data_IF_294891164298
#
_entry.id   IF_294891164298
#
_cell.length_a   1.000
_cell.length_b   1.000
_cell.length_c   1.000
_cell.angle_alpha   90.00
_cell.angle_beta   90.00
_cell.angle_gamma   90.00
#
_symmetry.space_group_name_H-M   'P 1'
#
loop_
_entity.id
_entity.type
_entity.pdbx_description
1 polymer ?
#
# COMPACT_ATOMS: atom_id res chain seq x y z
N UNK A 1 8.77 0.16 -8.37
CA UNK A 1 9.02 -0.35 -7.89
C UNK A 1 10.44 -0.62 -7.74
N UNK A 2 11.08 0.49 -7.71
CA UNK A 2 12.62 1.30 -7.36
C UNK A 2 11.98 1.62 -5.68
N UNK A 3 10.80 2.16 -4.75
CA UNK A 3 10.93 2.28 -3.87
C UNK A 3 10.84 1.26 -3.11
N UNK A 4 10.58 0.12 -3.43
CA UNK A 4 10.66 -1.42 -2.75
C UNK A 4 11.73 -1.80 -2.82
N UNK A 5 12.49 -1.80 -4.25
CA UNK A 5 13.75 -2.29 -4.07
C UNK A 5 14.72 -1.55 -3.28
N UNK A 6 14.61 -0.25 -3.10
CA UNK A 6 15.45 0.60 -2.06
C UNK A 6 15.20 0.52 -0.47
N UNK A 7 13.97 0.27 -0.33
CA UNK A 7 13.70 -0.16 0.83
C UNK A 7 13.84 -1.75 1.50
N UNK A 8 13.84 -2.71 0.53
CA UNK A 8 14.47 -3.77 0.77
C UNK A 8 15.82 -3.98 0.96
N UNK A 9 16.77 -3.46 0.15
CA UNK A 9 18.06 -2.89 -0.27
C UNK A 9 18.07 -2.39 1.17
N UNK A 10 17.45 -1.55 2.23
CA UNK A 10 17.76 -0.92 3.61
C UNK A 10 17.70 -1.95 4.45
N UNK A 11 16.71 -2.85 4.27
CA UNK A 11 16.07 -3.96 5.23
C UNK A 11 17.65 -4.63 5.24
N UNK A 12 17.94 -5.46 3.99
CA UNK A 12 18.62 -6.55 3.69
C UNK A 12 20.20 -5.70 4.08
N UNK A 13 20.61 -4.51 4.22
CA UNK A 13 21.65 -3.68 4.83
C UNK A 13 21.64 -3.86 6.31
N UNK A 14 20.87 -4.45 6.70
CA UNK A 14 20.42 -3.88 8.57
C UNK A 14 20.45 -2.48 9.09
N UNK A 15 20.15 -1.25 8.58
CA UNK A 15 20.04 -0.31 8.73
C UNK A 15 18.54 -0.51 8.96
N UNK A 16 18.15 0.86 10.35
CA UNK A 16 17.06 1.08 10.45
C UNK A 16 15.87 1.54 9.53
N UNK A 17 14.82 1.04 9.26
CA UNK A 17 13.85 1.25 8.13
C UNK A 17 12.83 1.82 9.08
N UNK A 18 12.09 3.04 9.05
CA UNK A 18 10.96 4.41 9.49
C UNK A 18 9.64 4.09 9.05
N UNK A 19 8.86 3.50 9.27
CA UNK A 19 7.18 3.96 9.06
C UNK A 19 6.63 5.03 9.61
N UNK A 20 5.79 6.04 9.02
CA UNK A 20 4.83 6.74 9.55
C UNK A 20 3.55 6.12 9.00
N UNK A 21 2.76 5.94 10.67
CA UNK A 21 1.20 5.52 10.78
C UNK A 21 0.77 6.62 10.48
N UNK A 22 -0.49 6.75 9.42
CA UNK A 22 -1.05 8.05 9.27
C UNK A 22 -2.84 7.18 9.03
N UNK A 23 -3.54 8.36 9.65
CA UNK A 23 -5.02 7.97 10.38
C UNK A 23 -5.82 9.72 9.82
N UNK A 24 -4.67 10.41 9.36
CA UNK A 24 -5.13 12.00 9.27
C UNK A 24 -5.93 11.59 7.57
N UNK A 25 -6.90 12.38 7.13
CA UNK A 25 -6.82 13.03 6.00
C UNK A 25 -6.24 13.83 5.55
N UNK A 26 -5.44 14.99 5.50
CA UNK A 26 -4.95 16.08 4.63
C UNK A 26 -3.16 15.15 4.27
N UNK A 27 -3.27 15.22 3.12
CA UNK A 27 -2.10 14.11 2.20
C UNK A 27 -0.74 14.97 2.61
N UNK A 28 -1.13 16.45 2.97
CA UNK A 28 0.29 16.95 3.43
C UNK A 28 1.20 16.51 4.38
N UNK A 29 0.10 15.48 5.18
CA UNK A 29 1.24 14.70 6.17
C UNK A 29 1.83 14.15 5.53
N UNK A 30 1.35 13.21 4.55
CA UNK A 30 2.13 12.16 3.83
C UNK A 30 3.51 12.54 3.28
N UNK A 31 3.14 13.94 2.61
CA UNK A 31 4.34 14.49 2.13
C UNK A 31 5.48 15.12 2.78
N UNK A 32 5.02 15.93 3.73
CA UNK A 32 6.14 16.36 4.96
C UNK A 32 6.92 15.01 5.50
N UNK A 33 6.31 13.74 5.52
CA UNK A 33 6.75 12.61 6.81
C UNK A 33 7.75 12.15 5.72
N UNK A 34 7.50 12.00 3.87
CA UNK A 34 8.56 11.61 3.13
C UNK A 34 9.87 12.48 3.26
N UNK A 35 9.40 13.72 2.83
CA UNK A 35 10.60 14.77 3.08
C UNK A 35 11.45 14.42 4.52
N UNK A 36 10.98 14.80 5.59
CA UNK A 36 11.56 14.00 6.87
C UNK A 36 12.15 12.69 6.71
N UNK A 37 12.05 12.17 6.48
CA UNK A 37 13.40 10.67 6.15
C UNK A 37 12.76 9.33 6.08
N UNK A 38 10.80 9.69 6.40
CA UNK A 38 10.66 8.02 6.41
C UNK A 38 10.26 7.14 5.48
N UNK A 39 11.04 6.06 5.41
CA UNK A 39 10.82 5.41 4.22
C UNK A 39 9.64 4.81 3.96
N UNK A 40 8.42 4.69 4.52
CA UNK A 40 7.22 3.95 3.80
C UNK A 40 6.36 5.15 5.32
N UNK A 41 4.97 5.25 4.19
CA UNK A 41 4.22 5.60 4.59
C UNK A 41 2.61 4.44 5.14
N UNK A 42 2.72 4.04 6.44
CA UNK A 42 1.54 3.58 6.50
C UNK A 42 -0.01 3.59 6.36
N UNK A 43 -0.73 3.81 5.28
CA UNK A 43 -1.76 4.03 5.33
C UNK A 43 -2.89 3.58 5.86
N UNK A 44 -3.95 3.66 6.61
CA UNK A 44 -5.04 3.16 7.39
C UNK A 44 -6.44 3.29 6.77
N UNK A 45 -6.61 2.36 6.08
CA UNK A 45 -8.03 2.04 5.62
C UNK A 45 -9.06 1.23 6.50
N UNK A 46 -8.09 0.38 7.42
CA UNK A 46 -8.69 -0.35 8.84
C UNK A 46 -9.61 0.09 9.76
N UNK A 47 -9.10 0.83 10.43
CA UNK A 47 -9.51 1.71 11.64
C UNK A 47 -9.20 3.23 11.38
N UNK A 48 -9.03 3.66 10.27
CA UNK A 48 -8.92 5.52 10.32
C UNK A 48 -9.97 5.89 9.36
N UNK A 49 -10.30 6.80 9.48
CA UNK A 49 -11.74 7.49 9.00
C UNK A 49 -11.40 8.20 7.60
N UNK A 50 -10.61 7.53 6.26
CA UNK A 50 -10.10 7.72 5.36
C UNK A 50 -11.14 7.53 4.14
N UNK A 51 -11.80 8.13 3.53
CA UNK A 51 -12.45 7.27 2.46
C UNK A 51 -11.67 7.23 0.83
N UNK A 52 -11.82 6.76 -0.12
CA UNK A 52 -10.86 6.33 -1.18
C UNK A 52 -10.68 7.21 -1.85
N UNK A 53 -11.01 8.61 -1.61
CA UNK A 53 -9.84 9.79 -2.35
C UNK A 53 -8.96 10.20 -1.70
N UNK A 54 -9.37 10.44 -0.64
CA UNK A 54 -8.06 10.43 1.07
C UNK A 54 -6.80 9.56 0.50
N UNK A 55 -7.26 7.93 0.68
CA UNK A 55 -6.45 7.08 0.18
C UNK A 55 -5.37 7.05 -1.13
N UNK A 56 -6.32 7.89 -1.90
CA UNK A 56 -5.52 7.58 -3.11
C UNK A 56 -4.66 9.11 -2.79
N UNK A 57 -5.07 10.40 -2.47
CA UNK A 57 -4.47 11.09 -2.53
C UNK A 57 -2.80 11.27 -1.57
N UNK A 58 -2.90 10.44 -0.24
CA UNK A 58 -1.98 9.72 0.39
C UNK A 58 -0.90 8.84 -0.28
N UNK A 59 -1.14 8.20 -0.98
CA UNK A 59 -0.58 7.02 -1.60
C UNK A 59 0.27 8.27 -2.64
N UNK A 60 -0.49 9.10 -3.33
CA UNK A 60 0.20 10.62 -4.90
C UNK A 60 1.03 11.17 -3.76
N UNK A 61 1.05 11.31 -2.49
CA UNK A 61 1.98 12.46 -1.99
C UNK A 61 3.13 11.80 -1.46
N UNK A 62 2.55 10.46 -0.75
CA UNK A 62 3.77 9.95 -0.60
C UNK A 62 4.93 9.24 -1.51
N UNK A 63 4.46 8.62 -2.56
CA UNK A 63 5.73 8.10 -4.02
C UNK A 63 6.17 9.66 -4.37
N UNK A 64 5.18 10.91 -4.14
CA UNK A 64 6.20 11.50 -4.92
C UNK A 64 7.42 12.06 -4.24
N UNK A 65 7.46 11.76 -3.07
CA UNK A 65 8.67 11.99 -2.10
C UNK A 65 9.51 11.06 -2.38
N UNK A 66 9.31 9.88 -2.73
CA UNK A 66 9.95 8.73 -2.59
C UNK A 66 10.02 7.38 -1.76
N UNK A 67 9.06 8.07 -0.35
CA UNK A 67 9.01 7.09 0.18
C UNK A 67 7.53 5.67 -0.37
N UNK A 68 7.23 4.83 0.13
CA UNK A 68 6.97 4.12 -0.53
C UNK A 68 5.71 4.09 0.22
N UNK A 69 4.28 3.80 -0.07
CA UNK A 69 2.41 3.85 -0.21
C UNK A 69 2.29 2.47 0.38
N UNK A 70 2.04 1.93 1.89
CA UNK A 70 1.78 1.04 2.04
C UNK A 70 0.11 0.94 2.63
N UNK A 71 -0.77 0.45 2.20
CA UNK A 71 -2.18 0.68 3.06
C UNK A 71 -2.77 -0.74 3.55
N UNK A 72 -3.13 -0.44 4.75
CA UNK A 72 -3.88 -1.58 5.50
C UNK A 72 -5.50 -1.37 5.16
N UNK A 73 -6.16 -2.71 4.76
CA UNK A 73 -7.27 -2.79 4.38
C UNK A 73 -7.99 -4.00 5.71
N UNK A 74 -9.24 -3.77 5.56
CA UNK A 74 -9.83 -4.12 6.49
C UNK A 74 -10.10 -5.34 6.24
N UNK A 75 -9.52 -6.48 5.18
CA UNK A 75 -9.70 -7.85 5.35
C UNK A 75 -9.64 -7.90 3.65
N UNK A 76 -10.09 -9.42 2.95
CA UNK A 76 -9.81 -9.87 1.70
C UNK A 76 -10.90 -9.51 0.83
N UNK A 77 -11.55 -8.47 1.19
CA UNK A 77 -12.93 -8.32 0.54
C UNK A 77 -12.86 -7.88 -0.47
N UNK A 78 -12.99 -8.30 -2.02
CA UNK A 78 -12.42 -8.38 -3.31
C UNK A 78 -13.20 -6.73 -3.90
N UNK A 79 -13.95 -6.60 -3.52
CA UNK A 79 -14.87 -4.71 -4.13
C UNK A 79 -14.00 -4.18 -3.46
N UNK A 80 -13.35 -4.22 -2.13
CA UNK A 80 -12.63 -2.99 -1.63
C UNK A 80 -11.32 -2.72 -1.77
N UNK A 81 -10.91 -4.07 -1.82
CA UNK A 81 -9.28 -4.74 -2.04
C UNK A 81 -9.25 -4.01 -3.71
N UNK A 82 -9.64 -4.48 -4.49
CA UNK A 82 -9.81 -4.12 -6.28
C UNK A 82 -9.43 -2.78 -6.27
N UNK A 83 -10.08 -1.51 -5.68
CA UNK A 83 -10.49 0.18 -5.84
C UNK A 83 -9.13 0.30 -5.05
N UNK A 84 -8.54 0.02 -3.96
CA UNK A 84 -6.89 0.29 -3.44
C UNK A 84 -6.35 -0.33 -4.30
N UNK A 85 -6.28 -1.51 -4.95
CA UNK A 85 -4.68 -2.12 -5.51
C UNK A 85 -5.02 -1.24 -6.89
N UNK A 86 -5.68 -1.05 -7.50
CA UNK A 86 -6.06 0.20 -8.40
C UNK A 86 -5.73 1.51 -8.40
N UNK A 87 -5.26 2.03 -7.49
CA UNK A 87 -4.67 3.04 -6.67
C UNK A 87 -3.38 2.96 -7.11
N UNK A 88 -2.66 1.78 -6.93
CA UNK A 88 -1.34 1.33 -7.09
C UNK A 88 -0.49 1.69 -6.05
N UNK A 89 -0.84 1.24 -4.85
CA UNK A 89 -0.09 1.42 -3.76
C UNK A 89 1.09 0.49 -3.64
N UNK A 90 2.66 0.73 -3.06
CA UNK A 90 3.31 -0.11 -3.01
C UNK A 90 3.46 -1.40 -2.23
N UNK A 91 2.29 -1.80 -1.54
CA UNK A 91 1.79 -2.49 -0.73
C UNK A 91 0.77 -2.58 -0.40
N UNK A 92 -0.05 -3.87 0.34
CA UNK A 92 -0.90 -4.02 1.31
C UNK A 92 -0.72 -4.72 2.39
N UNK A 93 -1.16 -4.45 3.43
CA UNK A 93 -1.67 -4.92 4.80
C UNK A 93 -2.89 -5.29 5.20
N UNK A 94 -2.30 -6.98 5.48
CA UNK A 94 -3.63 -7.50 5.40
C UNK A 94 -3.82 -7.78 7.55
N UNK A 95 -4.85 -7.43 8.01
CA UNK A 95 -5.40 -7.92 9.03
C UNK A 95 -5.41 -9.08 9.67
N UNK A 96 -4.92 -9.85 10.57
CA UNK A 96 -5.84 -11.29 11.32
C UNK A 96 -5.62 -12.04 10.25
N UNK A 97 -4.15 -12.26 9.77
CA UNK A 97 -3.49 -13.32 8.82
C UNK A 97 -2.81 -14.23 9.71
N UNK A 98 -4.03 -15.04 10.21
CA UNK A 98 -3.74 -15.79 11.65
C UNK A 98 -3.09 -17.44 10.96
N UNK A 99 -3.25 -17.84 9.44
CA UNK A 99 -2.80 -18.94 8.90
C UNK A 99 -2.53 -19.04 7.39
N UNK A 100 -1.75 -19.82 7.20
CA UNK A 100 -1.61 -19.80 5.59
C UNK A 100 -2.69 -20.00 4.61
N UNK A 101 -3.70 -19.99 5.03
CA UNK A 101 -4.57 -20.38 4.16
C UNK A 101 -5.20 -18.89 3.89
N UNK A 102 -5.31 -17.98 4.39
CA UNK A 102 -5.78 -16.56 4.72
C UNK A 102 -4.33 -15.82 3.89
N UNK A 103 -3.54 -16.33 4.52
CA UNK A 103 -1.95 -15.92 3.56
C UNK A 103 -1.97 -15.94 2.50
N UNK A 104 -2.51 -17.05 1.82
CA UNK A 104 -2.61 -17.50 0.58
C UNK A 104 -3.85 -16.49 -0.36
N UNK A 105 -5.02 -16.75 0.44
CA UNK A 105 -6.35 -15.81 -0.27
C UNK A 105 -6.14 -14.38 -0.21
N UNK A 106 -4.96 -13.65 0.50
CA UNK A 106 -4.26 -12.42 0.30
C UNK A 106 -3.68 -12.28 -1.08
N UNK A 107 -2.58 -13.01 -1.00
CA UNK A 107 -1.68 -13.01 -2.19
C UNK A 107 -2.78 -13.37 -3.56
N UNK A 108 -3.42 -14.48 -3.39
CA UNK A 108 -4.17 -14.56 -4.61
C UNK A 108 -5.30 -13.53 -4.69
N UNK A 109 -5.53 -12.79 -3.78
CA UNK A 109 -6.77 -11.46 -3.87
C UNK A 109 -5.71 -10.50 -4.93
N UNK A 110 -4.52 -10.31 -4.82
CA UNK A 110 -3.76 -9.08 -5.25
C UNK A 110 -2.98 -9.58 -6.47
N UNK A 111 -3.41 -10.61 -6.88
CA UNK A 111 -2.29 -11.36 -7.76
C UNK A 111 -2.95 -10.95 -9.21
N UNK A 112 -2.72 -11.06 -10.35
CA UNK A 112 -3.53 -11.07 -11.61
C UNK A 112 -3.62 -12.64 -11.72
N UNK A 113 -4.65 -12.82 -12.81
CA UNK A 113 -4.65 -14.16 -13.52
C UNK A 113 -3.66 -14.53 -13.78
N UNK A 114 -2.41 -14.25 -14.91
CA UNK A 114 -1.97 -14.74 -15.59
C UNK A 114 -0.48 -15.24 -14.65
N UNK A 115 -0.70 -14.99 -13.04
CA UNK A 115 0.41 -15.14 -11.51
C UNK A 115 -0.97 -15.58 -10.50
N UNK A 116 -1.83 -16.42 -11.22
CA UNK A 116 -2.51 -17.40 -10.22
C UNK A 116 -3.84 -16.55 -9.59
N UNK A 117 -3.70 -15.42 -9.68
CA UNK A 117 -4.25 -14.60 -8.57
C UNK A 117 -5.41 -14.46 -9.36
N UNK A 118 -6.66 -13.38 -8.96
CA UNK A 118 -8.30 -13.32 -9.36
C UNK A 118 -8.24 -12.01 -9.47
N UNK A 119 -7.07 -10.81 -9.25
CA UNK A 119 -7.39 -9.68 -9.24
C UNK A 119 -7.50 -9.12 -10.90
N UNK A 120 -8.26 -8.30 -10.99
CA UNK A 120 -9.16 -7.76 -11.72
C UNK A 120 -8.38 -6.81 -12.64
N UNK A 121 -8.06 -6.72 -14.02
CA UNK A 121 -7.01 -5.38 -14.49
C UNK A 121 -8.29 -4.55 -15.08
N UNK A 122 -7.39 -3.00 -14.72
CA UNK A 122 -8.34 -1.41 -15.19
C UNK A 122 -7.33 -1.04 -15.83
N UNK A 123 -7.26 -0.39 -16.84
CA UNK A 123 -6.02 0.50 -17.44
C UNK A 123 -6.34 1.68 -16.49
N UNK A 124 -5.88 1.91 -15.13
CA UNK A 124 -5.35 2.99 -14.01
C UNK A 124 -4.37 3.16 -13.71
N UNK A 125 -3.61 3.80 -12.70
CA UNK A 125 -2.39 3.77 -12.09
C UNK A 125 -1.64 2.71 -12.05
N UNK A 126 -2.34 1.54 -11.50
CA UNK A 126 -1.50 0.64 -11.08
C UNK A 126 -1.09 -0.16 -12.36
N UNK A 127 -1.25 0.12 -13.41
CA UNK A 127 -0.63 0.12 -15.04
C UNK A 127 -0.13 1.16 -15.78
N UNK A 128 0.18 2.25 -15.14
CA UNK A 128 0.28 3.12 -15.72
C UNK A 128 -0.34 3.89 -16.97
N UNK A 129 -1.69 4.12 -16.65
CA UNK A 129 -2.86 4.10 -17.38
C UNK A 129 -2.72 3.52 -19.34
#
# INVERSE_FOLDING_TARGET
MERLEALKKKMDSGKLVKGFFLTMADPMVSEIAGYAGYDYIWIDAEHGPLDRQEIFHHIVAAQGTGCAAFVRVPGTDRTMLKAILDMGPDGIIFPFTNNAEIAREAVRACSYADFGGVRGQGPIRAIQY
#
